data_IF_324016946076
#
_entry.id   IF_324016946076
#
_cell.length_a   1.000
_cell.length_b   1.000
_cell.length_c   1.000
_cell.angle_alpha   90.00
_cell.angle_beta   90.00
_cell.angle_gamma   90.00
#
_symmetry.space_group_name_H-M   'P 1'
#
loop_
_entity.id
_entity.type
_entity.pdbx_description
1 polymer ?
#
# COMPACT_ATOMS: atom_id res chain seq x y z
N UNK A 1 16.39 -15.37 5.29
CA UNK A 1 16.38 -13.81 5.75
C UNK A 1 15.76 -13.48 7.18
N UNK A 2 16.33 -12.70 7.43
CA UNK A 2 15.65 -12.36 9.28
C UNK A 2 15.09 -11.09 8.99
N UNK A 3 13.49 -11.04 8.92
CA UNK A 3 12.65 -10.08 8.86
C UNK A 3 12.28 -9.41 10.11
N UNK A 4 13.03 -9.90 11.53
CA UNK A 4 12.91 -9.22 12.49
C UNK A 4 13.58 -7.55 12.90
N UNK A 5 14.86 -7.20 12.41
CA UNK A 5 15.84 -6.16 12.41
C UNK A 5 16.20 -5.52 11.42
N UNK A 6 15.80 -4.33 12.21
CA UNK A 6 16.56 -2.73 11.83
C UNK A 6 16.37 -2.51 13.39
N UNK A 7 18.47 -1.80 13.49
CA UNK A 7 18.26 -1.29 14.75
C UNK A 7 17.63 -0.25 15.17
N UNK A 8 16.73 0.29 14.41
CA UNK A 8 15.56 2.21 14.42
C UNK A 8 14.60 1.90 13.83
N UNK A 9 13.87 1.25 14.73
CA UNK A 9 12.27 1.68 14.88
C UNK A 9 11.61 1.17 13.13
N UNK A 10 10.65 1.95 12.90
CA UNK A 10 9.88 1.56 12.12
C UNK A 10 10.46 2.50 10.73
N UNK A 11 10.52 2.52 9.71
CA UNK A 11 11.48 3.51 8.57
C UNK A 11 9.65 3.88 7.77
N UNK A 12 10.67 5.00 6.99
CA UNK A 12 9.08 5.46 6.11
C UNK A 12 8.71 4.71 5.39
N UNK A 13 7.39 4.30 4.63
CA UNK A 13 6.80 3.86 3.21
C UNK A 13 7.66 4.30 2.45
N UNK A 14 8.06 3.82 1.31
CA UNK A 14 8.26 4.19 0.15
C UNK A 14 7.45 3.24 -0.96
N UNK A 15 6.95 3.96 -1.14
CA UNK A 15 5.87 3.59 -2.28
C UNK A 15 6.47 3.43 -3.87
N UNK A 16 6.10 1.89 -4.50
CA UNK A 16 6.87 2.25 -5.78
C UNK A 16 5.67 2.41 -6.82
N UNK A 17 6.14 3.85 -7.58
CA UNK A 17 4.91 4.32 -8.30
C UNK A 17 3.85 3.30 -9.52
N UNK A 18 5.38 2.64 -10.14
CA UNK A 18 4.82 1.24 -11.47
C UNK A 18 4.13 0.32 -10.79
N UNK A 19 4.51 -0.20 -9.17
CA UNK A 19 3.24 -1.46 -8.83
C UNK A 19 1.85 -0.29 -8.20
N UNK A 20 1.88 0.71 -7.53
CA UNK A 20 0.82 1.85 -7.29
C UNK A 20 -0.11 1.63 -8.68
N UNK A 21 0.93 2.41 -9.64
CA UNK A 21 -0.27 2.36 -10.90
C UNK A 21 -1.09 1.11 -11.67
N UNK A 22 -0.36 -0.19 -11.17
CA UNK A 22 -0.94 -1.46 -11.67
C UNK A 22 -2.16 -1.66 -10.55
N UNK A 23 -2.00 -1.41 -9.34
CA UNK A 23 -2.79 -1.30 -8.33
C UNK A 23 -4.06 -0.68 -8.44
N UNK A 24 -4.05 0.27 -8.93
CA UNK A 24 -4.60 1.60 -9.07
C UNK A 24 -5.91 1.09 -10.08
N UNK A 25 -5.24 0.86 -11.45
CA UNK A 25 -6.00 0.22 -12.72
C UNK A 25 -7.16 -0.92 -12.10
N UNK A 26 -6.10 -2.31 -11.59
CA UNK A 26 -7.28 -3.20 -11.57
C UNK A 26 -8.08 -3.25 -10.02
N UNK A 27 -8.06 -2.63 -8.85
CA UNK A 27 -8.95 -1.58 -8.13
C UNK A 27 -10.31 -0.86 -8.87
N UNK A 28 -10.12 -0.20 -9.83
CA UNK A 28 -10.80 0.56 -10.57
C UNK A 28 -11.44 0.19 -11.67
N UNK A 29 -10.76 -1.11 -12.27
CA UNK A 29 -11.36 -2.21 -13.18
C UNK A 29 -12.65 -3.40 -12.05
N UNK A 30 -12.22 -3.34 -11.01
CA UNK A 30 -12.98 -3.80 -9.76
C UNK A 30 -14.39 -3.29 -9.32
N UNK A 31 -14.29 -2.02 -9.72
CA UNK A 31 -15.12 -0.68 -9.51
C UNK A 31 -15.08 -0.05 -7.97
N UNK A 32 -14.09 -0.28 -7.69
CA UNK A 32 -13.00 0.78 -6.70
C UNK A 32 -12.95 2.53 -7.79
N UNK A 33 -12.78 3.48 -6.36
CA UNK A 33 -12.74 4.57 -6.76
C UNK A 33 -11.32 4.66 -5.89
N UNK A 34 -10.63 5.45 -6.52
CA UNK A 34 -9.36 6.13 -6.17
C UNK A 34 -8.51 7.74 -6.09
N UNK A 35 -8.19 8.29 -5.26
CA UNK A 35 -8.20 9.94 -5.81
C UNK A 35 -6.81 9.80 -7.02
N UNK A 36 -7.21 10.82 -7.74
CA UNK A 36 -5.94 11.24 -8.25
C UNK A 36 -4.66 11.06 -7.58
N UNK A 37 -3.73 10.24 -8.37
CA UNK A 37 -2.06 9.92 -7.57
C UNK A 37 -1.56 11.21 -7.27
N UNK A 38 -1.34 12.16 -8.19
CA UNK A 38 -0.85 13.48 -7.74
C UNK A 38 -1.30 13.74 -6.09
N UNK A 39 -2.78 13.87 -6.37
CA UNK A 39 -3.27 14.50 -4.90
C UNK A 39 -3.22 13.10 -4.22
N UNK A 40 -2.92 12.07 -4.15
CA UNK A 40 -2.74 11.01 -2.94
C UNK A 40 -1.53 10.91 -2.62
N UNK A 41 -0.63 11.51 -3.45
CA UNK A 41 0.66 12.08 -2.62
C UNK A 41 0.72 12.68 -1.94
N UNK A 42 0.04 13.71 -2.16
CA UNK A 42 0.16 15.23 -1.26
C UNK A 42 0.01 14.99 0.23
N UNK A 43 -0.95 13.73 0.75
CA UNK A 43 -1.55 13.41 1.92
C UNK A 43 -0.47 13.09 2.96
N UNK A 44 -0.30 13.46 4.06
CA UNK A 44 0.51 13.05 5.22
C UNK A 44 0.39 11.50 5.60
N UNK A 45 1.86 11.32 5.56
CA UNK A 45 2.02 9.68 5.91
C UNK A 45 2.04 9.79 7.05
N UNK A 46 0.65 8.57 7.36
CA UNK A 46 0.32 8.46 8.46
C UNK A 46 0.52 6.84 9.01
N UNK A 47 0.63 6.43 10.24
CA UNK A 47 0.45 5.17 10.90
C UNK A 47 2.20 5.04 10.90
N UNK A 48 2.15 3.95 11.35
CA UNK A 48 3.88 3.25 12.23
C UNK A 48 3.86 1.68 11.78
N UNK A 49 4.58 1.31 10.59
CA UNK A 49 4.91 0.01 9.99
C UNK A 49 5.91 -0.87 9.53
N UNK A 50 6.00 -1.96 9.83
CA UNK A 50 7.47 -2.41 9.76
C UNK A 50 7.12 -2.92 7.76
N UNK A 51 6.35 -2.91 7.25
CA UNK A 51 6.26 -2.33 5.80
C UNK A 51 6.86 -1.53 5.07
N UNK A 52 7.25 -0.45 6.26
CA UNK A 52 8.52 0.98 5.85
C UNK A 52 9.56 -0.04 5.75
N UNK A 53 10.09 -0.76 6.95
CA UNK A 53 11.34 -1.39 6.90
C UNK A 53 11.69 -2.20 5.67
N UNK A 54 10.17 -3.17 4.86
CA UNK A 54 10.50 -3.86 3.69
C UNK A 54 10.41 -2.82 2.36
N UNK A 55 9.59 -2.10 2.78
CA UNK A 55 10.55 -0.52 1.75
C UNK A 55 11.71 -0.01 1.15
N UNK A 56 12.12 -0.26 2.44
CA UNK A 56 13.73 -0.31 1.78
C UNK A 56 14.53 -1.68 1.35
N UNK A 57 15.65 -1.69 0.62
CA UNK A 57 15.77 -3.70 0.09
C UNK A 57 14.56 -3.67 -0.63
N UNK A 58 13.43 -3.48 -1.02
CA UNK A 58 12.59 -3.54 -2.09
C UNK A 58 11.20 -2.95 -2.75
N UNK A 59 11.29 -2.58 -3.84
CA UNK A 59 10.09 -2.46 -3.89
C UNK A 59 8.69 -2.17 -3.64
N UNK A 60 7.91 -1.64 -3.36
CA UNK A 60 6.69 -1.89 -1.81
C UNK A 60 5.78 -1.12 -2.66
N UNK A 61 4.33 -1.45 -2.22
CA UNK A 61 3.30 -0.32 -2.08
C UNK A 61 2.31 -1.23 -0.58
N UNK A 62 1.71 -0.20 -0.21
CA UNK A 62 0.61 -0.93 0.95
C UNK A 62 -0.59 0.26 0.78
N UNK A 63 -1.63 -0.35 -0.11
CA UNK A 63 -2.75 0.22 0.12
C UNK A 63 -3.39 0.20 1.12
N UNK A 64 -4.33 1.23 2.13
CA UNK A 64 -5.19 1.46 2.55
C UNK A 64 -6.34 1.41 1.86
N UNK A 65 -7.38 1.16 2.52
CA UNK A 65 -8.63 0.82 2.15
C UNK A 65 -9.78 1.42 3.31
N UNK A 66 -11.49 2.36 3.12
CA UNK A 66 -12.23 2.62 3.83
C UNK A 66 -12.86 1.28 4.53
N UNK A 67 -13.36 1.00 5.59
CA UNK A 67 -14.30 -0.03 6.11
C UNK A 67 -15.27 0.76 6.88
N UNK A 68 -16.47 -0.08 6.59
CA UNK A 68 -17.68 0.68 7.01
C UNK A 68 -18.84 -0.29 8.00
N UNK A 69 -19.28 0.38 8.49
CA UNK A 69 -20.56 -0.66 9.37
C UNK A 69 -21.28 -1.32 8.32
N UNK A 70 -22.30 -1.81 9.22
CA UNK A 70 -23.02 -3.23 7.85
C UNK A 70 -24.21 -1.96 7.83
N UNK A 71 -24.45 -0.99 8.44
CA UNK A 71 -25.26 0.15 7.51
C UNK A 71 -24.60 1.54 6.53
N UNK A 72 -23.68 0.65 6.25
CA UNK A 72 -22.89 1.52 5.28
C UNK A 72 -22.37 3.31 6.11
N UNK A 73 -22.62 3.29 7.36
CA UNK A 73 -22.01 4.42 7.67
C UNK A 73 -20.40 4.02 7.95
N UNK A 74 -19.38 5.46 8.17
CA UNK A 74 -18.20 5.49 8.17
C UNK A 74 -17.85 5.40 10.12
N UNK A 75 -16.90 4.73 10.62
CA UNK A 75 -16.65 4.93 11.85
C UNK A 75 -15.92 6.35 12.48
N UNK A 76 -16.52 6.79 13.65
CA UNK A 76 -15.84 8.40 13.58
C UNK A 76 -14.43 7.99 13.98
N UNK A 77 -14.11 6.92 14.45
CA UNK A 77 -12.45 6.98 15.16
C UNK A 77 -11.87 5.98 14.19
N UNK A 78 -10.55 6.20 13.90
CA UNK A 78 -9.57 5.68 13.57
C UNK A 78 -9.02 3.79 14.05
N UNK A 79 -8.58 3.02 13.47
CA UNK A 79 -7.65 2.27 13.70
C UNK A 79 -7.34 2.04 15.42
N UNK A 80 -7.24 0.92 16.33
CA UNK A 80 -7.39 0.80 17.71
C UNK A 80 -8.24 1.04 18.83
N UNK A 81 -9.46 1.90 18.46
CA UNK A 81 -10.58 1.73 18.64
C UNK A 81 -11.91 0.40 18.33
N UNK A 82 -12.78 0.53 19.82
CA UNK A 82 -13.97 -0.80 19.36
C UNK A 82 -15.04 -0.24 18.25
N UNK A 83 -15.25 1.33 17.95
CA UNK A 83 -15.98 1.08 17.00
C UNK A 83 -15.36 0.77 15.51
N UNK A 84 -14.43 0.71 15.06
CA UNK A 84 -13.22 0.56 14.12
C UNK A 84 -13.18 -1.02 14.00
N UNK A 85 -12.81 -2.08 15.44
CA UNK A 85 -13.35 -3.08 15.17
C UNK A 85 -14.66 -3.51 14.85
N UNK A 86 -15.88 -2.61 15.33
CA UNK A 86 -17.13 -3.17 14.64
C UNK A 86 -17.22 -3.21 13.23
N UNK A 87 -16.49 -1.79 12.93
CA UNK A 87 -16.86 -1.24 11.13
C UNK A 87 -15.70 -2.92 10.42
N UNK A 88 -14.71 -3.10 11.12
CA UNK A 88 -13.59 -4.10 10.27
C UNK A 88 -14.44 -5.40 10.01
N UNK A 89 -15.56 -5.73 11.27
CA UNK A 89 -16.29 -6.76 11.68
C UNK A 89 -17.38 -7.11 10.50
N UNK A 90 -17.39 -5.72 9.96
CA UNK A 90 -18.73 -5.97 8.97
C UNK A 90 -18.80 -6.67 7.76
N UNK A 91 -19.90 -6.94 6.48
CA UNK A 91 -19.99 -7.73 5.34
C UNK A 91 -19.09 -6.75 4.69
N UNK A 92 -19.25 -5.33 4.08
CA UNK A 92 -18.85 -4.76 3.50
C UNK A 92 -17.44 -4.48 3.62
N UNK A 93 -17.01 -4.54 4.85
CA UNK A 93 -15.44 -4.40 4.93
C UNK A 93 -15.07 -5.48 4.54
N UNK A 94 -15.55 -6.59 5.00
CA UNK A 94 -14.90 -8.23 4.17
C UNK A 94 -15.17 -8.09 2.45
N UNK A 95 -16.06 -7.49 2.03
CA UNK A 95 -16.21 -7.58 0.60
C UNK A 95 -15.17 -6.69 -0.06
N UNK A 96 -14.67 -5.46 0.35
CA UNK A 96 -14.07 -4.33 0.07
C UNK A 96 -12.55 -4.94 0.13
N UNK A 97 -12.42 -6.24 1.52
CA UNK A 97 -10.85 -6.50 1.57
C UNK A 97 -10.74 -7.29 0.41
N UNK A 98 -11.79 -8.25 -0.10
CA UNK A 98 -11.80 -9.09 -1.05
C UNK A 98 -11.51 -8.63 -2.35
N UNK A 99 -11.95 -7.17 -2.72
CA UNK A 99 -11.67 -6.28 -4.02
C UNK A 99 -9.90 -5.90 -3.87
N UNK A 100 -9.55 -5.48 -2.40
CA UNK A 100 -8.45 -5.08 -2.15
C UNK A 100 -7.36 -6.57 -2.87
N UNK A 101 -7.68 -7.52 -2.18
CA UNK A 101 -6.95 -8.99 -2.38
C UNK A 101 -6.61 -9.39 -4.03
N UNK A 102 -8.06 -8.76 -4.58
CA UNK A 102 -7.89 -9.25 -6.06
C UNK A 102 -7.09 -8.41 -6.64
N UNK A 103 -7.14 -6.96 -6.41
CA UNK A 103 -6.02 -5.84 -6.52
C UNK A 103 -4.77 -6.02 -6.79
N UNK A 104 -4.13 -6.50 -5.45
CA UNK A 104 -3.01 -7.14 -5.44
C UNK A 104 -2.33 -9.04 -5.72
N UNK A 105 -3.52 -9.23 -6.24
CA UNK A 105 -3.52 -10.11 -7.00
C UNK A 105 -2.84 -10.20 -8.96
N UNK A 106 -3.81 -8.70 -9.06
CA UNK A 106 -3.34 -8.64 -10.28
C UNK A 106 -1.68 -7.96 -10.64
N UNK A 107 -1.60 -7.14 -9.43
CA UNK A 107 -0.05 -6.54 -9.59
C UNK A 107 0.85 -7.73 -9.74
N UNK A 108 0.47 -8.73 -9.00
CA UNK A 108 1.39 -9.66 -9.32
C UNK A 108 1.49 -10.09 -10.66
N UNK A 109 0.41 -10.56 -11.02
CA UNK A 109 0.21 -11.34 -12.80
C UNK A 109 0.90 -10.26 -13.45
N UNK A 110 0.54 -8.67 -13.42
CA UNK A 110 1.31 -8.19 -14.49
C UNK A 110 2.67 -7.95 -14.17
N UNK A 111 3.47 -7.78 -12.91
CA UNK A 111 4.93 -7.91 -12.48
C UNK A 111 5.66 -8.98 -13.09
N UNK A 112 4.59 -10.27 -13.46
CA UNK A 112 4.51 -11.56 -13.55
C UNK A 112 4.70 -11.71 -15.43
N UNK A 113 3.88 -10.86 -16.09
CA UNK A 113 3.49 -11.27 -17.29
C UNK A 113 3.12 -10.02 -18.15
N UNK A 114 3.40 -8.22 -18.05
CA UNK A 114 3.79 -8.06 -18.79
C UNK A 114 5.32 -7.08 -18.95
N UNK A 115 5.31 -7.07 -20.08
CA UNK A 115 6.79 -7.01 -20.49
C UNK A 115 7.46 -5.25 -20.26
N UNK A 116 8.47 -5.51 -19.71
CA UNK A 116 9.22 -4.43 -19.19
C UNK A 116 8.71 -3.74 -17.73
N UNK A 117 7.35 -3.94 -17.38
CA UNK A 117 7.26 -3.77 -15.96
C UNK A 117 8.29 -3.49 -14.97
N UNK A 118 8.62 -4.74 -14.28
CA UNK A 118 9.25 -5.41 -13.64
C UNK A 118 10.70 -4.63 -13.64
N UNK A 119 11.30 -4.16 -14.75
CA UNK A 119 12.44 -3.97 -14.76
C UNK A 119 11.96 -1.87 -14.81
N UNK A 120 11.04 -1.63 -15.00
CA UNK A 120 10.88 -0.32 -14.72
C UNK A 120 10.23 -0.23 -13.44
N UNK A 121 9.49 -0.96 -12.30
CA UNK A 121 9.54 -1.20 -11.13
C UNK A 121 10.58 -1.24 -10.76
N UNK A 122 11.62 -2.08 -11.04
CA UNK A 122 13.00 -1.68 -10.15
C UNK A 122 13.70 -0.53 -10.46
N UNK A 123 13.85 -0.03 -11.71
CA UNK A 123 14.58 0.93 -12.32
C UNK A 123 14.36 2.51 -11.62
N UNK A 124 12.68 2.45 -11.20
CA UNK A 124 12.50 3.05 -10.46
C UNK A 124 12.61 3.43 -9.05
N UNK A 125 12.86 1.89 -8.51
CA UNK A 125 13.06 1.77 -7.24
C UNK A 125 14.75 2.07 -6.62
N UNK A 126 15.55 1.79 -7.57
CA UNK A 126 16.78 2.25 -7.72
C UNK A 126 17.24 3.43 -7.58
N UNK A 127 15.85 4.83 -7.82
CA UNK A 127 16.25 6.12 -8.00
C UNK A 127 16.08 6.18 -6.50
N UNK A 128 15.24 5.66 -5.90
CA UNK A 128 14.58 6.14 -4.36
C UNK A 128 15.86 5.97 -3.78
N UNK A 129 17.37 5.06 -4.49
CA UNK A 129 18.47 4.88 -3.24
C UNK A 129 19.46 5.23 -3.42
N UNK A 130 19.17 6.78 -3.92
CA UNK A 130 19.92 7.73 -4.18
C UNK A 130 21.61 7.66 -3.35
N UNK A 131 22.79 7.53 -3.06
CA UNK A 131 23.87 6.74 -2.89
C UNK A 131 24.32 7.67 -1.28
N UNK A 132 24.71 6.45 -0.29
CA UNK A 132 24.82 6.82 0.86
C UNK A 132 25.45 8.33 1.12
N UNK A 133 25.08 8.95 1.89
CA UNK A 133 25.84 10.72 1.90
C UNK A 133 27.02 10.02 2.81
N UNK A 134 28.17 10.26 2.19
CA UNK A 134 29.23 10.04 2.80
C UNK A 134 29.17 10.49 3.83
N UNK A 135 29.39 9.60 5.41
CA UNK A 135 29.64 10.13 6.80
C UNK A 135 30.91 10.66 6.94
N UNK A 136 31.18 12.07 6.10
CA UNK A 136 32.65 12.90 6.76
C UNK A 136 33.00 12.06 8.59
#
# INVERSE_FOLDING_TARGET
MNFTTRPYGYANMNNNDGLAASYTRWFEELGGDLPDADVDKMREPGGSTDQGNISQDFPAISPMFQITFANGTVPKSGPHTAPFEVAAGSKPAFEKALMVAKGLAGVAVDVLTVDGLLDDIKDEFKKTKSPARRRR
#
